data_IF_930161349475
#
_entry.id   IF_930161349475
#
_cell.length_a   1.000
_cell.length_b   1.000
_cell.length_c   1.000
_cell.angle_alpha   90.00
_cell.angle_beta   90.00
_cell.angle_gamma   90.00
#
_symmetry.space_group_name_H-M   'P 1'
#
loop_
_entity.id
_entity.type
_entity.pdbx_description
1 polymer ?
#
# COMPACT_ATOMS: atom_id res chain seq x y z
N UNK A 1 -18.66 -10.56 -52.15
CA UNK A 1 -17.31 -10.42 -52.81
C UNK A 1 -16.36 -10.77 -51.39
N UNK A 2 -16.01 -11.91 -51.10
CA UNK A 2 -15.65 -12.43 -49.76
C UNK A 2 -14.10 -12.95 -49.97
N UNK A 3 -12.97 -12.07 -49.31
CA UNK A 3 -11.50 -12.28 -48.79
C UNK A 3 -11.36 -13.95 -48.28
N UNK A 4 -10.22 -13.90 -48.06
CA UNK A 4 -10.07 -15.76 -47.79
C UNK A 4 -9.36 -15.96 -46.38
N UNK A 5 -10.31 -14.98 -45.09
CA UNK A 5 -9.87 -14.80 -43.76
C UNK A 5 -11.38 -14.87 -43.22
N UNK A 6 -12.29 -15.45 -43.65
CA UNK A 6 -13.48 -15.56 -42.25
C UNK A 6 -13.60 -14.37 -41.05
N UNK A 7 -13.50 -13.24 -41.81
CA UNK A 7 -13.97 -12.13 -40.64
C UNK A 7 -15.11 -11.34 -41.32
N UNK A 8 -16.12 -11.01 -40.82
CA UNK A 8 -17.56 -10.17 -41.66
C UNK A 8 -17.09 -8.40 -41.75
N UNK A 9 -17.32 -7.75 -42.95
CA UNK A 9 -16.62 -6.72 -43.34
C UNK A 9 -18.00 -5.86 -42.38
N UNK A 10 -17.48 -5.34 -40.97
CA UNK A 10 -18.04 -4.17 -40.44
C UNK A 10 -17.97 -3.02 -41.26
N UNK A 11 -18.94 -1.97 -41.71
CA UNK A 11 -19.40 -0.72 -42.20
C UNK A 11 -19.46 0.17 -41.18
N UNK A 12 -17.97 0.97 -41.09
CA UNK A 12 -18.27 2.22 -40.37
C UNK A 12 -19.09 3.13 -40.51
N UNK A 13 -20.22 3.34 -39.78
CA UNK A 13 -21.19 4.36 -39.43
C UNK A 13 -20.14 5.81 -39.26
N UNK A 14 -20.70 6.70 -39.79
CA UNK A 14 -20.48 7.91 -40.07
C UNK A 14 -20.86 9.01 -38.88
N UNK A 15 -19.61 9.56 -38.03
CA UNK A 15 -19.38 10.39 -36.83
C UNK A 15 -20.24 11.67 -37.29
N UNK A 16 -21.85 11.82 -36.38
CA UNK A 16 -22.28 12.76 -36.26
C UNK A 16 -22.74 13.17 -35.06
N UNK A 17 -21.39 14.55 -34.14
CA UNK A 17 -22.97 15.22 -33.06
C UNK A 17 -21.86 14.48 -31.74
N UNK A 18 -20.53 15.39 -31.43
CA UNK A 18 -20.75 16.19 -30.33
C UNK A 18 -19.34 16.61 -29.47
N UNK A 19 -19.07 17.73 -30.02
CA UNK A 19 -17.84 19.04 -29.22
C UNK A 19 -16.56 18.18 -28.56
N UNK A 20 -15.89 18.51 -29.59
CA UNK A 20 -14.37 18.12 -28.81
C UNK A 20 -14.13 19.35 -27.39
N UNK A 21 -14.32 18.70 -26.53
CA UNK A 21 -13.94 19.41 -25.24
C UNK A 21 -12.67 19.98 -25.30
N UNK A 22 -12.18 20.73 -25.05
CA UNK A 22 -10.79 20.92 -24.81
C UNK A 22 -10.13 20.33 -23.62
N UNK A 23 -9.34 19.45 -24.23
CA UNK A 23 -8.24 18.76 -23.24
C UNK A 23 -7.37 19.93 -22.52
N UNK A 24 -8.05 20.33 -21.69
CA UNK A 24 -7.39 20.82 -20.33
C UNK A 24 -6.26 19.88 -19.62
N UNK A 25 -5.12 19.49 -20.06
CA UNK A 25 -4.54 19.17 -18.85
C UNK A 25 -4.71 19.21 -17.74
N UNK A 26 -5.40 18.14 -17.31
CA UNK A 26 -5.37 18.05 -15.59
C UNK A 26 -4.35 18.36 -15.37
N UNK A 27 -3.57 19.39 -14.10
CA UNK A 27 -2.13 19.33 -13.60
C UNK A 27 -2.59 18.08 -12.36
N UNK A 28 -1.90 17.71 -12.28
CA UNK A 28 -2.35 16.65 -11.50
C UNK A 28 -1.37 16.82 -10.12
N UNK A 29 -2.68 18.12 -9.47
CA UNK A 29 -1.84 18.11 -7.58
C UNK A 29 -1.50 16.90 -7.22
N UNK A 30 -0.37 16.40 -6.84
CA UNK A 30 0.03 15.61 -6.45
C UNK A 30 -1.00 14.89 -5.42
N UNK A 31 -0.88 13.45 -5.27
CA UNK A 31 -1.24 12.96 -4.09
C UNK A 31 -2.99 12.98 -3.61
N UNK A 32 -3.75 13.44 -3.68
CA UNK A 32 -5.21 13.88 -3.84
C UNK A 32 -6.06 12.45 -4.26
N UNK A 33 -5.37 11.49 -3.35
CA UNK A 33 -6.60 10.02 -3.27
C UNK A 33 -5.36 8.67 -3.73
N UNK A 34 -4.77 9.45 -3.49
CA UNK A 34 -3.63 8.09 -2.69
C UNK A 34 -3.76 7.34 -1.39
N UNK A 35 -3.55 5.83 -1.40
CA UNK A 35 -3.82 5.14 0.18
C UNK A 35 -2.82 6.41 1.10
N UNK A 36 -3.10 5.86 2.46
CA UNK A 36 -1.95 6.05 3.15
C UNK A 36 -0.80 5.91 3.07
N UNK A 37 -1.11 3.52 2.69
CA UNK A 37 0.48 2.90 2.49
C UNK A 37 1.46 3.38 1.61
N UNK A 38 0.23 3.90 0.51
CA UNK A 38 1.60 4.03 -0.70
C UNK A 38 2.41 5.76 -0.88
N UNK A 39 1.79 6.54 0.34
CA UNK A 39 2.11 7.68 1.16
C UNK A 39 3.48 7.76 1.62
N UNK A 40 3.48 6.01 2.66
CA UNK A 40 4.22 6.13 3.47
C UNK A 40 5.43 5.22 2.55
N UNK A 41 5.14 4.49 1.84
CA UNK A 41 6.40 3.86 0.83
C UNK A 41 7.02 4.79 0.29
N UNK A 42 6.38 5.58 -0.84
CA UNK A 42 7.08 7.07 -0.98
C UNK A 42 7.97 7.63 -0.32
N UNK A 43 7.64 7.80 0.90
CA UNK A 43 8.31 8.68 2.05
C UNK A 43 9.08 7.75 2.71
N UNK A 44 9.24 6.73 3.02
CA UNK A 44 10.37 5.35 3.52
C UNK A 44 11.54 5.38 2.28
N UNK A 45 11.14 5.46 0.78
CA UNK A 45 11.85 5.26 -0.48
C UNK A 45 12.65 6.19 -0.69
N UNK A 46 12.22 7.84 -0.26
CA UNK A 46 12.85 8.68 0.01
C UNK A 46 13.91 8.73 0.85
N UNK A 47 13.37 8.58 1.97
CA UNK A 47 14.50 8.30 3.67
C UNK A 47 15.69 7.19 3.46
N UNK A 48 15.62 6.40 2.52
CA UNK A 48 16.33 5.44 1.97
C UNK A 48 17.30 6.24 1.20
N UNK A 49 17.08 6.43 0.02
CA UNK A 49 17.64 6.97 -0.84
C UNK A 49 18.37 8.15 -0.45
N UNK A 50 18.36 8.81 0.58
CA UNK A 50 18.96 9.94 0.73
C UNK A 50 19.94 9.47 2.17
N UNK A 51 19.84 8.61 2.82
CA UNK A 51 20.62 7.74 3.85
C UNK A 51 20.16 8.44 4.98
N UNK A 52 18.58 8.60 5.28
CA UNK A 52 18.24 9.56 6.39
C UNK A 52 17.64 8.57 7.70
N UNK A 53 17.02 7.62 6.89
CA UNK A 53 16.34 6.60 7.58
C UNK A 53 16.66 5.36 7.09
N UNK A 54 16.23 4.22 7.59
CA UNK A 54 16.22 2.76 6.66
C UNK A 54 14.80 2.10 7.51
N UNK A 55 13.74 2.53 6.92
CA UNK A 55 12.51 2.08 7.32
C UNK A 55 12.07 1.12 6.31
N UNK A 56 11.03 -0.28 6.35
CA UNK A 56 10.20 -0.80 5.93
C UNK A 56 8.91 -1.31 6.11
N UNK A 57 8.07 -1.96 5.52
CA UNK A 57 7.07 -2.08 5.67
C UNK A 57 7.22 -4.09 5.38
N UNK A 58 6.28 -4.63 6.48
CA UNK A 58 6.59 -5.78 6.75
C UNK A 58 5.66 -6.36 5.96
N UNK A 59 6.52 -7.94 5.21
CA UNK A 59 5.28 -8.66 4.19
C UNK A 59 4.27 -9.18 4.96
N UNK A 60 3.47 -9.08 4.15
CA UNK A 60 1.67 -9.76 4.98
C UNK A 60 2.13 -11.37 4.90
N UNK A 61 2.50 -11.85 6.24
CA UNK A 61 2.31 -13.03 6.71
C UNK A 61 2.08 -14.08 6.20
N UNK A 62 2.44 -15.33 5.59
CA UNK A 62 1.84 -16.08 4.93
C UNK A 62 2.00 -17.91 4.60
N UNK A 63 1.62 -18.95 5.09
CA UNK A 63 1.88 -19.81 5.46
C UNK A 63 2.07 -20.63 4.06
N UNK A 64 2.93 -21.48 3.60
CA UNK A 64 3.51 -21.69 2.51
C UNK A 64 3.32 -23.05 2.73
N UNK A 65 2.25 -23.84 2.18
CA UNK A 65 1.79 -25.33 2.16
C UNK A 65 2.50 -26.27 0.71
N UNK A 66 2.31 -25.47 -0.16
CA UNK A 66 2.81 -26.46 -1.17
C UNK A 66 3.47 -25.57 -2.05
N UNK A 67 4.75 -25.89 -2.66
CA UNK A 67 4.96 -24.93 -3.67
C UNK A 67 5.65 -25.88 -5.03
N UNK A 68 5.82 -25.27 -5.87
CA UNK A 68 6.13 -26.20 -7.20
C UNK A 68 7.34 -25.47 -7.79
N UNK A 69 8.05 -26.35 -8.45
CA UNK A 69 9.85 -26.02 -8.60
C UNK A 69 9.80 -26.41 -9.96
N UNK A 70 9.12 -25.30 -11.35
CA UNK A 70 9.21 -25.96 -12.61
C UNK A 70 10.80 -26.76 -13.28
N UNK A 71 11.90 -25.58 -12.80
CA UNK A 71 13.26 -25.24 -13.49
C UNK A 71 14.34 -24.48 -12.27
N UNK A 72 15.18 -24.44 -11.70
CA UNK A 72 16.08 -24.12 -10.62
C UNK A 72 16.06 -22.19 -10.50
N UNK A 73 15.79 -21.54 -11.56
CA UNK A 73 15.11 -20.19 -10.85
C UNK A 73 13.73 -19.53 -10.67
N UNK A 74 12.73 -20.87 -10.75
CA UNK A 74 11.78 -20.32 -10.60
C UNK A 74 11.08 -21.54 -9.54
N UNK A 75 10.25 -20.68 -8.58
CA UNK A 75 9.50 -21.40 -7.55
C UNK A 75 8.49 -20.64 -7.69
N UNK A 76 6.72 -22.09 -7.84
CA UNK A 76 5.82 -21.10 -7.87
C UNK A 76 4.63 -21.82 -6.69
N UNK A 77 4.56 -20.79 -5.55
CA UNK A 77 3.73 -21.22 -4.43
C UNK A 77 2.16 -21.81 -5.10
N UNK A 78 1.73 -22.81 -4.96
CA UNK A 78 0.41 -23.57 -5.17
C UNK A 78 -0.30 -23.32 -4.38
N UNK A 79 -0.25 -23.08 -3.03
CA UNK A 79 -1.08 -23.26 -1.82
C UNK A 79 -0.39 -22.95 -0.84
N UNK A 80 -1.37 -21.57 -0.28
CA UNK A 80 -0.74 -20.75 0.87
C UNK A 80 -1.81 -19.87 1.54
N UNK A 81 -2.05 -20.12 2.92
CA UNK A 81 -2.59 -19.35 4.21
C UNK A 81 -2.02 -18.48 4.81
N UNK A 82 -2.95 -17.05 4.88
CA UNK A 82 -2.82 -15.84 5.44
C UNK A 82 -2.77 -16.71 6.68
N UNK A 83 -1.83 -15.58 7.48
CA UNK A 83 -1.74 -15.97 9.02
C UNK A 83 -2.21 -14.73 9.63
N UNK A 84 -2.65 -14.52 10.84
CA UNK A 84 -2.85 -13.49 11.67
C UNK A 84 -1.69 -12.81 11.73
N UNK A 85 -1.42 -10.84 11.59
CA UNK A 85 -0.16 -10.94 11.75
C UNK A 85 0.39 -10.58 13.72
N UNK A 86 1.53 -10.74 13.89
CA UNK A 86 1.85 -10.51 15.54
C UNK A 86 2.02 -9.11 16.02
N UNK A 87 2.87 -8.00 14.81
CA UNK A 87 3.74 -7.33 15.25
C UNK A 87 2.73 -6.09 14.19
N UNK A 88 3.33 -4.70 14.30
CA UNK A 88 2.84 -3.67 13.74
C UNK A 88 3.47 -3.84 12.07
N UNK A 89 3.13 -2.81 11.23
CA UNK A 89 3.34 -3.04 9.85
C UNK A 89 4.84 -2.31 9.29
N UNK A 90 5.23 -1.47 9.92
CA UNK A 90 6.39 -1.02 9.63
C UNK A 90 7.47 -1.24 10.64
N UNK A 91 9.20 -1.32 10.41
CA UNK A 91 9.97 -0.69 11.59
C UNK A 91 11.33 -0.54 10.61
N UNK A 92 12.10 -0.03 11.26
CA UNK A 92 13.60 0.31 10.72
C UNK A 92 14.47 0.75 11.59
N UNK A 93 15.51 1.78 11.12
CA UNK A 93 16.69 2.34 12.00
C UNK A 93 16.52 3.74 11.37
N UNK A 94 16.83 4.59 12.65
CA UNK A 94 17.16 6.12 12.75
C UNK A 94 18.19 6.59 13.42
N UNK A 95 19.21 7.05 12.96
CA UNK A 95 20.22 7.73 14.33
C UNK A 95 20.49 6.63 14.77
N UNK A 96 20.72 5.25 14.73
CA UNK A 96 21.01 4.10 15.62
C UNK A 96 19.54 3.47 16.39
N UNK A 97 18.70 4.54 16.65
CA UNK A 97 17.61 3.91 17.33
C UNK A 97 16.37 3.45 16.46
N UNK A 98 15.85 2.09 17.16
CA UNK A 98 14.83 1.50 16.42
C UNK A 98 13.57 2.31 16.43
N UNK A 99 12.84 2.05 14.70
CA UNK A 99 11.94 2.79 14.94
C UNK A 99 10.92 1.73 14.60
N UNK A 100 9.72 1.21 15.24
CA UNK A 100 8.07 1.20 15.12
C UNK A 100 6.88 1.68 14.89
N UNK A 101 6.28 1.93 14.02
CA UNK A 101 5.41 1.96 13.83
C UNK A 101 3.77 1.09 12.91
N UNK A 102 2.51 1.19 13.25
CA UNK A 102 1.43 0.89 13.06
C UNK A 102 1.17 2.34 11.77
N UNK A 103 0.52 2.33 10.35
CA UNK A 103 -0.47 3.04 9.88
C UNK A 103 -1.77 2.54 9.63
N UNK A 104 -2.96 3.54 10.21
CA UNK A 104 -4.50 3.28 9.72
C UNK A 104 -5.23 4.19 9.33
N UNK A 105 -5.92 4.32 8.37
CA UNK A 105 -6.96 5.16 7.89
C UNK A 105 -8.06 5.38 8.24
N UNK A 106 -8.92 6.23 8.68
CA UNK A 106 -10.33 6.20 8.95
C UNK A 106 -11.32 7.38 7.56
N UNK A 107 -12.29 7.16 7.30
CA UNK A 107 -12.86 8.10 6.70
C UNK A 107 -13.93 9.27 7.69
N UNK A 108 -13.85 8.41 9.19
CA UNK A 108 -14.88 9.08 10.24
C UNK A 108 -14.15 10.31 10.59
N UNK A 109 -14.86 11.66 10.80
CA UNK A 109 -14.35 13.04 10.66
C UNK A 109 -13.82 13.66 12.09
N UNK A 110 -14.21 12.81 13.30
CA UNK A 110 -14.59 13.30 14.48
C UNK A 110 -13.95 12.39 15.34
N UNK A 111 -13.96 10.99 14.73
CA UNK A 111 -12.77 9.92 15.76
C UNK A 111 -12.42 8.73 15.29
N UNK A 112 -11.31 8.37 15.64
CA UNK A 112 -10.43 7.30 15.18
C UNK A 112 -11.25 5.79 16.22
N UNK A 113 -11.89 4.93 15.58
CA UNK A 113 -12.24 3.59 15.87
C UNK A 113 -11.13 3.19 16.49
N UNK A 114 -10.63 2.97 17.71
CA UNK A 114 -9.56 2.13 18.74
C UNK A 114 -10.11 0.59 18.30
N UNK A 115 -11.30 0.22 17.71
CA UNK A 115 -11.25 -1.18 17.98
C UNK A 115 -11.09 -1.93 16.97
N UNK A 116 -10.17 -0.86 15.83
CA UNK A 116 -9.32 -1.20 14.37
C UNK A 116 -7.82 -1.43 14.78
N UNK A 117 -7.47 -1.76 16.34
CA UNK A 117 -6.28 -1.91 17.06
C UNK A 117 -6.37 -3.50 17.56
N UNK A 118 -5.29 -4.05 16.65
CA UNK A 118 -5.56 -5.82 17.26
C UNK A 118 -4.67 -5.43 18.53
N UNK A 119 -5.17 -6.61 19.81
CA UNK A 119 -4.49 -6.79 20.61
C UNK A 119 -3.16 -6.94 20.48
N UNK A 120 -2.56 -8.12 19.63
CA UNK A 120 -1.38 -8.28 19.82
C UNK A 120 -0.39 -6.99 19.08
N UNK A 121 -1.23 -6.20 18.47
CA UNK A 121 -0.38 -5.06 18.20
C UNK A 121 0.07 -4.38 19.31
N UNK A 122 -1.04 -3.61 20.00
CA UNK A 122 -0.80 -3.16 21.52
C UNK A 122 0.62 -3.86 22.02
N UNK A 123 0.36 -4.97 22.42
CA UNK A 123 1.51 -5.86 22.81
C UNK A 123 3.18 -5.65 22.03
N UNK A 124 2.51 -6.09 20.89
CA UNK A 124 4.01 -6.11 20.57
C UNK A 124 4.64 -4.13 20.58
N UNK A 125 3.95 -3.45 20.62
CA UNK A 125 4.29 -2.05 20.73
C UNK A 125 4.92 -1.60 21.85
N UNK A 126 3.78 -2.28 23.39
CA UNK A 126 4.42 -2.14 24.75
C UNK A 126 5.79 -2.69 24.64
N UNK A 127 6.13 -4.08 23.51
CA UNK A 127 7.42 -4.33 24.48
C UNK A 127 8.58 -4.04 23.45
N UNK A 128 8.38 -3.39 22.53
CA UNK A 128 9.19 -2.43 21.84
C UNK A 128 9.80 -0.89 22.42
N UNK A 129 8.94 -0.46 22.83
CA UNK A 129 8.88 0.85 24.00
C UNK A 129 9.65 -0.15 24.95
N UNK A 130 9.22 -0.62 25.69
CA UNK A 130 10.28 -1.18 27.10
C UNK A 130 11.76 -1.51 26.77
N UNK A 131 11.82 -1.85 25.54
CA UNK A 131 13.41 -1.90 25.04
C UNK A 131 13.92 -0.56 24.09
N UNK A 132 13.66 0.64 24.59
CA UNK A 132 13.47 2.04 24.56
C UNK A 132 13.42 2.08 22.82
N UNK A 133 12.79 1.34 21.88
CA UNK A 133 12.16 1.67 20.56
C UNK A 133 11.42 2.80 20.75
N UNK A 134 11.86 3.57 19.55
CA UNK A 134 10.55 4.73 19.29
C UNK A 134 9.32 4.15 18.11
N UNK A 135 7.89 4.38 19.23
CA UNK A 135 6.82 3.80 18.64
C UNK A 135 5.86 4.72 18.47
N UNK A 136 5.50 4.45 17.22
CA UNK A 136 4.23 5.39 17.19
C UNK A 136 2.83 4.74 16.19
N UNK A 137 1.77 5.61 16.27
CA UNK A 137 0.65 5.14 15.28
C UNK A 137 0.79 6.23 14.39
N UNK A 138 0.64 6.36 12.82
CA UNK A 138 0.17 6.78 12.09
C UNK A 138 -0.93 6.66 11.81
N UNK A 139 -1.66 8.20 12.16
CA UNK A 139 -3.59 8.30 11.45
C UNK A 139 -3.91 9.04 10.66
N UNK A 140 -4.19 9.05 9.48
CA UNK A 140 -5.33 9.38 8.49
C UNK A 140 -6.72 9.42 8.52
N UNK A 141 -7.02 10.66 9.29
CA UNK A 141 -8.54 10.95 8.84
C UNK A 141 -8.64 11.88 7.46
N UNK A 142 -8.89 10.26 6.40
CA UNK A 142 -9.31 10.62 4.90
C UNK A 142 -9.94 12.05 4.16
N UNK A 143 -11.20 11.81 5.10
CA UNK A 143 -12.57 12.78 4.94
C UNK A 143 -11.93 14.66 5.01
N UNK A 144 -10.85 14.47 6.34
CA UNK A 144 -10.17 16.19 6.40
C UNK A 144 -9.07 16.27 5.93
N UNK A 145 -8.23 15.20 5.32
CA UNK A 145 -6.87 15.41 4.78
C UNK A 145 -6.01 15.90 5.65
N UNK A 146 -6.36 15.32 6.89
CA UNK A 146 -5.04 15.30 7.97
C UNK A 146 -4.52 14.30 8.63
N UNK A 147 -3.11 14.15 8.87
CA UNK A 147 -2.45 13.05 9.22
C UNK A 147 -1.79 13.01 10.45
N UNK A 148 -2.01 12.49 11.85
CA UNK A 148 -1.20 12.71 12.98
C UNK A 148 0.12 11.50 13.08
N UNK A 149 0.73 11.98 14.04
CA UNK A 149 1.75 10.80 14.98
C UNK A 149 1.28 11.12 16.46
#
# INVERSE_FOLDING_TARGET
>A
MNYPNGKPFNRNKSQVGRTHKGQTSKIDYGGRGMSLEKDIELSNDYYLNRGIAVIHKKPTPIQIVNVHYPMRSKAVINEAYFRTPSTTDYNGIYHGRYLDFEAKETKNKTSFPLNNMHEHQVRHMEACYQQQGVVFLLIRFKSLDEVYL
#
